data_IF_672164671969
#
_entry.id   IF_672164671969
#
_cell.length_a   1.000
_cell.length_b   1.000
_cell.length_c   1.000
_cell.angle_alpha   90.00
_cell.angle_beta   90.00
_cell.angle_gamma   90.00
#
_symmetry.space_group_name_H-M   'P 1'
#
loop_
_entity.id
_entity.type
_entity.pdbx_description
1 polymer ?
#
# COMPACT_ATOMS: atom_id res chain seq x y z
N UNK A 1 4.94 7.69 15.95
CA UNK A 1 4.34 9.23 14.88
C UNK A 1 2.48 8.89 15.11
N UNK A 2 2.09 9.78 15.62
CA UNK A 2 0.51 10.06 15.80
C UNK A 2 0.15 9.43 14.29
N UNK A 3 -0.68 8.80 14.40
CA UNK A 3 -1.83 7.86 13.13
C UNK A 3 -2.33 8.93 12.17
N UNK A 4 -2.82 10.54 13.02
CA UNK A 4 -3.29 11.42 11.75
C UNK A 4 -2.26 12.06 11.26
N UNK A 5 -1.13 12.17 11.80
CA UNK A 5 0.19 12.21 10.93
C UNK A 5 0.87 11.78 9.82
N UNK A 6 0.65 10.13 10.13
CA UNK A 6 0.47 9.09 9.19
C UNK A 6 -0.86 9.19 7.65
N UNK A 7 -1.83 9.57 8.00
CA UNK A 7 -2.81 9.91 7.40
C UNK A 7 -1.80 10.80 6.17
N UNK A 8 -2.10 12.31 6.88
CA UNK A 8 -1.66 13.09 6.50
C UNK A 8 0.00 13.10 5.13
N UNK A 9 0.97 12.20 6.00
CA UNK A 9 2.11 12.05 5.36
C UNK A 9 1.61 11.26 4.21
N UNK A 10 0.74 10.23 4.17
CA UNK A 10 0.03 9.27 3.21
C UNK A 10 -0.71 10.08 1.75
N UNK A 11 -1.40 11.32 2.15
CA UNK A 11 -2.29 12.26 1.41
C UNK A 11 -0.99 12.68 0.64
N UNK A 12 -0.11 13.14 1.29
CA UNK A 12 1.16 14.10 0.53
C UNK A 12 2.05 13.25 -0.37
N UNK A 13 1.95 12.12 -0.17
CA UNK A 13 2.66 10.75 -1.06
C UNK A 13 1.74 10.75 -2.13
N UNK A 14 0.68 10.82 -2.45
CA UNK A 14 -0.56 10.86 -3.67
C UNK A 14 -0.58 11.75 -4.16
N UNK A 15 -0.55 13.21 -3.88
CA UNK A 15 -0.08 14.47 -4.53
C UNK A 15 1.08 14.46 -4.93
N UNK A 16 2.16 14.48 -3.81
CA UNK A 16 3.72 14.43 -4.93
C UNK A 16 3.82 13.20 -5.90
N UNK A 17 3.00 11.77 -6.02
CA UNK A 17 3.24 11.33 -7.43
C UNK A 17 2.55 11.58 -8.55
N UNK A 18 1.63 12.90 -8.15
CA UNK A 18 0.79 13.34 -9.70
C UNK A 18 0.16 12.71 -9.91
N UNK A 19 -0.47 11.62 -9.79
CA UNK A 19 -0.91 10.82 -10.57
C UNK A 19 -2.06 10.06 -9.72
N UNK A 20 -3.39 9.86 -9.01
CA UNK A 20 -4.46 9.12 -9.00
C UNK A 20 -4.17 7.56 -8.76
N UNK A 21 -3.23 6.76 -9.31
CA UNK A 21 -2.68 5.41 -9.08
C UNK A 21 -3.88 4.48 -9.75
N UNK A 22 -5.16 4.88 -9.52
CA UNK A 22 -6.62 4.27 -10.23
C UNK A 22 -6.34 3.77 -11.68
N UNK A 23 -5.14 3.73 -12.60
CA UNK A 23 -4.68 2.88 -13.90
C UNK A 23 -4.60 1.79 -13.23
N UNK A 24 -4.04 1.42 -12.63
CA UNK A 24 -3.87 -0.06 -11.54
C UNK A 24 -4.93 -0.46 -10.81
N UNK A 25 -5.50 -0.12 -10.51
CA UNK A 25 -6.07 -1.05 -9.70
C UNK A 25 -7.05 -1.80 -9.87
N UNK A 26 -7.11 -2.28 -10.81
CA UNK A 26 -7.33 -3.44 -11.59
C UNK A 26 -6.56 -4.52 -12.24
N UNK A 27 -5.37 -4.00 -12.62
CA UNK A 27 -4.44 -5.17 -12.96
C UNK A 27 -3.82 -5.55 -11.62
N UNK A 28 -4.21 -5.73 -10.49
CA UNK A 28 -3.86 -6.31 -9.40
C UNK A 28 -4.55 -7.71 -9.59
N UNK A 29 -3.72 -8.12 -10.61
CA UNK A 29 -3.67 -9.86 -10.71
C UNK A 29 -5.10 -10.77 -11.47
N UNK A 30 -5.00 -10.59 -12.38
CA UNK A 30 -5.62 -12.12 -13.14
C UNK A 30 -4.36 -13.39 -12.82
N UNK A 31 -3.62 -13.49 -11.22
CA UNK A 31 -3.69 -14.52 -11.10
C UNK A 31 -3.47 -15.16 -9.92
N UNK A 32 -4.59 -15.84 -9.87
CA UNK A 32 -5.14 -16.93 -8.62
C UNK A 32 -6.51 -16.04 -8.31
N UNK A 33 -7.83 -16.49 -8.58
CA UNK A 33 -9.11 -16.59 -8.24
C UNK A 33 -9.16 -16.60 -6.67
N UNK A 34 -9.60 -15.35 -6.11
CA UNK A 34 -10.90 -15.69 -5.14
C UNK A 34 -10.64 -13.66 -4.75
N UNK A 35 -12.10 -13.25 -4.96
CA UNK A 35 -12.82 -11.77 -4.66
C UNK A 35 -12.49 -11.37 -3.33
N UNK A 36 -11.82 -10.46 -3.40
CA UNK A 36 -11.93 -9.61 -1.79
C UNK A 36 -11.84 -8.43 -2.78
N UNK A 37 -13.38 -7.83 -2.65
CA UNK A 37 -13.87 -6.91 -3.19
C UNK A 37 -13.72 -5.96 -2.32
N UNK A 38 -12.27 -5.20 -2.48
CA UNK A 38 -12.70 -3.31 -1.48
C UNK A 38 -13.87 -2.96 -2.12
N UNK A 39 -15.16 -2.98 -2.04
CA UNK A 39 -16.13 -1.80 -1.69
C UNK A 39 -16.05 -1.01 -1.14
N UNK A 40 -15.26 -0.02 -1.96
CA UNK A 40 -15.35 1.21 -1.14
C UNK A 40 -16.54 1.90 -2.12
N UNK A 41 -17.58 2.28 -1.62
CA UNK A 41 -18.72 3.01 -1.36
C UNK A 41 -18.64 3.88 -1.77
N UNK A 42 -18.30 4.45 -3.24
CA UNK A 42 -18.75 5.90 -4.10
C UNK A 42 -19.19 6.67 -3.14
N UNK A 43 -18.18 7.58 -3.93
CA UNK A 43 -18.83 9.44 -3.90
C UNK A 43 -17.63 9.49 -5.52
N UNK A 44 -18.81 9.36 -6.73
CA UNK A 44 -18.69 10.43 -7.69
C UNK A 44 -19.10 11.97 -7.54
N UNK A 45 -17.61 12.41 -6.84
CA UNK A 45 -17.70 14.07 -6.90
C UNK A 45 -16.78 14.90 -7.71
N UNK A 46 -17.75 15.27 -8.98
CA UNK A 46 -17.04 15.78 -9.69
C UNK A 46 -15.17 16.15 -9.87
N UNK A 47 -14.95 15.79 -11.37
CA UNK A 47 -13.88 16.32 -12.45
C UNK A 47 -13.67 17.95 -11.51
N UNK A 48 -12.68 17.83 -10.27
CA UNK A 48 -11.93 19.18 -9.96
C UNK A 48 -10.64 18.45 -10.29
N UNK A 49 -10.03 19.04 -11.34
CA UNK A 49 -8.52 19.09 -12.12
C UNK A 49 -8.03 19.49 -10.21
N UNK A 50 -7.60 18.48 -9.71
CA UNK A 50 -6.48 19.09 -8.67
C UNK A 50 -5.37 19.23 -9.17
N UNK A 51 -5.06 20.95 -8.79
CA UNK A 51 -4.15 21.11 -9.55
C UNK A 51 -2.73 20.34 -10.01
N UNK A 52 -2.52 20.00 -10.99
CA UNK A 52 -1.39 19.50 -11.32
C UNK A 52 -0.09 20.41 -10.95
N UNK A 53 0.20 20.38 -10.35
CA UNK A 53 1.49 20.89 -9.34
C UNK A 53 2.44 19.89 -9.91
N UNK A 54 3.33 20.60 -10.30
CA UNK A 54 4.05 19.84 -11.20
C UNK A 54 4.61 18.64 -10.94
N UNK A 55 5.33 17.05 -11.44
CA UNK A 55 5.77 16.45 -11.31
C UNK A 55 6.89 16.46 -10.47
N UNK A 56 6.93 16.93 -9.49
CA UNK A 56 8.98 16.99 -9.13
C UNK A 56 9.36 15.51 -9.13
N UNK A 57 10.50 15.76 -9.38
CA UNK A 57 11.83 14.91 -10.00
C UNK A 57 11.73 13.80 -8.34
N UNK A 58 11.62 12.41 -8.23
CA UNK A 58 11.57 11.84 -7.20
C UNK A 58 12.73 11.06 -7.05
N UNK A 59 14.00 11.13 -6.85
CA UNK A 59 15.23 10.38 -6.37
C UNK A 59 15.05 9.30 -5.87
N UNK A 60 15.89 8.07 -5.69
CA UNK A 60 15.11 6.62 -5.15
C UNK A 60 15.70 6.63 -3.72
N UNK A 61 16.78 8.13 -3.07
CA UNK A 61 17.05 8.19 -1.97
C UNK A 61 15.99 8.65 -0.34
N UNK A 62 15.24 10.23 -1.72
CA UNK A 62 14.35 10.15 -0.58
C UNK A 62 12.92 8.86 -0.91
N UNK A 63 12.58 8.02 -1.99
CA UNK A 63 11.87 6.68 -1.79
C UNK A 63 11.75 6.20 -0.60
N UNK A 64 13.23 5.46 -0.75
CA UNK A 64 13.45 4.73 0.41
C UNK A 64 12.90 4.74 1.78
N UNK A 65 13.08 5.82 2.15
CA UNK A 65 12.42 6.48 3.10
C UNK A 65 10.85 6.54 3.19
N UNK A 66 10.31 6.81 2.12
CA UNK A 66 9.03 7.23 2.02
C UNK A 66 8.42 5.15 1.90
N UNK A 67 8.78 4.82 1.21
CA UNK A 67 8.33 3.24 1.05
C UNK A 67 8.85 2.65 2.93
N UNK A 68 9.24 2.73 3.23
CA UNK A 68 9.75 2.51 4.77
C UNK A 68 8.46 3.01 6.17
N UNK A 69 8.06 4.38 5.52
CA UNK A 69 6.97 5.00 6.75
C UNK A 69 6.11 4.48 6.14
N UNK A 70 5.52 3.84 4.91
CA UNK A 70 4.33 3.52 4.16
C UNK A 70 3.97 1.77 4.68
N UNK A 71 5.00 1.24 4.64
CA UNK A 71 5.64 0.08 5.11
C UNK A 71 5.01 -0.50 6.36
N UNK A 72 5.85 0.40 7.51
CA UNK A 72 5.21 0.75 9.00
C UNK A 72 3.80 1.47 9.19
N UNK A 73 2.81 1.72 8.25
CA UNK A 73 1.32 2.04 7.93
C UNK A 73 0.55 1.09 7.31
N UNK A 74 1.35 0.16 6.67
CA UNK A 74 0.42 -1.23 6.39
C UNK A 74 0.55 -2.64 6.71
N UNK A 75 1.62 -2.36 7.40
CA UNK A 75 2.02 -3.94 8.38
C UNK A 75 2.27 -3.39 9.53
N UNK A 76 2.13 -2.50 10.46
CA UNK A 76 2.64 -2.07 11.59
C UNK A 76 1.74 -2.65 12.65
N UNK A 77 2.07 -3.13 13.80
CA UNK A 77 0.83 -3.09 14.69
C UNK A 77 -0.16 -2.39 14.74
N UNK A 78 -0.07 -1.46 14.62
CA UNK A 78 -1.53 -0.81 14.51
C UNK A 78 -2.65 -1.06 13.54
N UNK A 79 -3.37 -1.54 13.44
CA UNK A 79 -4.35 -2.01 12.21
C UNK A 79 -5.53 -1.11 12.34
N UNK A 80 -5.12 0.22 11.80
CA UNK A 80 -6.53 1.12 11.57
C UNK A 80 -6.54 1.10 10.35
N UNK A 81 -7.89 0.87 9.88
CA UNK A 81 -8.72 0.69 8.65
C UNK A 81 -8.39 1.94 7.27
N UNK A 82 -8.92 3.00 8.22
CA UNK A 82 -8.63 3.97 7.90
C UNK A 82 -7.15 4.36 6.81
N UNK A 83 -6.04 4.21 8.40
CA UNK A 83 -4.28 4.59 7.64
C UNK A 83 -4.00 3.35 6.71
N UNK A 84 -4.50 1.92 7.03
CA UNK A 84 -4.06 0.97 5.71
C UNK A 84 -4.59 1.56 4.39
N UNK A 85 -5.70 2.00 4.10
CA UNK A 85 -6.70 2.51 3.13
C UNK A 85 -5.64 3.80 2.03
N UNK A 86 -5.93 4.14 3.20
CA UNK A 86 -4.69 5.75 2.81
C UNK A 86 -3.33 5.81 2.35
N UNK A 87 -2.64 4.51 3.10
CA UNK A 87 -1.21 4.05 2.54
C UNK A 87 -1.25 3.32 1.53
N UNK A 88 -2.14 2.04 1.34
CA UNK A 88 -2.52 1.47 -0.19
C UNK A 88 -2.23 2.51 -1.31
N UNK A 89 -3.82 3.22 -1.19
CA UNK A 89 -3.75 4.72 -2.16
C UNK A 89 -2.44 5.16 -2.59
N UNK A 90 -1.51 5.93 -1.49
CA UNK A 90 -0.13 6.40 -1.57
C UNK A 90 0.63 5.08 -1.89
N UNK A 91 0.70 3.97 -1.81
CA UNK A 91 1.85 3.26 -2.41
C UNK A 91 1.36 2.54 -3.79
N UNK A 92 -0.13 2.54 -4.14
CA UNK A 92 -0.33 2.46 -5.65
C UNK A 92 -0.31 4.07 -6.53
N UNK A 93 -0.17 4.89 -5.95
CA UNK A 93 0.29 6.23 -6.90
C UNK A 93 1.74 6.19 -6.98
N UNK A 94 2.39 5.85 -5.89
CA UNK A 94 3.69 5.76 -6.49
C UNK A 94 4.03 4.73 -7.28
N UNK A 95 3.52 3.40 -7.32
CA UNK A 95 3.42 2.50 -8.34
C UNK A 95 3.38 2.86 -9.59
N UNK A 96 2.07 3.16 -9.67
CA UNK A 96 2.00 4.05 -10.94
C UNK A 96 2.99 5.04 -11.39
N UNK A 97 3.14 5.99 -10.80
CA UNK A 97 4.30 7.18 -10.90
C UNK A 97 5.89 5.85 -11.40
N UNK A 98 6.21 5.01 -10.87
CA UNK A 98 7.17 4.53 -10.70
C UNK A 98 7.42 3.56 -12.26
N UNK A 99 6.40 3.59 -12.66
CA UNK A 99 5.91 2.96 -14.03
C UNK A 99 5.96 3.84 -14.98
N UNK A 100 5.80 5.14 -14.79
CA UNK A 100 6.17 5.91 -15.74
C UNK A 100 7.74 6.58 -16.12
N UNK A 101 8.20 6.62 -14.32
CA UNK A 101 9.76 7.11 -14.13
C UNK A 101 10.66 5.44 -14.97
N UNK A 102 10.34 4.89 -15.24
CA UNK A 102 10.80 3.37 -15.54
C UNK A 102 11.86 3.26 -14.55
N UNK A 103 11.57 3.24 -13.05
CA UNK A 103 12.53 2.88 -12.28
C UNK A 103 12.30 1.67 -11.19
N UNK A 104 13.01 0.60 -12.33
CA UNK A 104 13.00 -0.43 -11.56
C UNK A 104 12.65 -1.20 -10.58
N UNK A 105 13.86 0.07 -9.30
CA UNK A 105 13.98 -0.89 -7.85
C UNK A 105 12.52 -0.45 -7.41
N UNK A 106 12.19 1.16 -7.94
CA UNK A 106 10.96 1.73 -7.37
C UNK A 106 9.99 0.52 -7.78
N UNK A 107 9.82 0.29 -8.85
CA UNK A 107 8.56 -0.39 -9.43
C UNK A 107 8.55 -1.37 -8.21
N UNK A 108 9.68 -2.29 -8.43
CA UNK A 108 9.42 -3.76 -7.84
C UNK A 108 9.36 -3.53 -6.11
N UNK A 109 9.69 -2.33 -5.49
CA UNK A 109 9.40 -1.97 -4.17
C UNK A 109 8.33 -1.60 -4.01
N UNK A 110 7.60 -0.82 -4.30
CA UNK A 110 5.73 -0.29 -4.16
C UNK A 110 5.28 -1.72 -4.86
N UNK A 111 5.28 -2.57 -5.73
CA UNK A 111 4.72 -3.64 -5.91
C UNK A 111 4.69 -4.72 -4.73
N UNK A 112 6.19 -4.90 -4.42
CA UNK A 112 6.26 -5.81 -3.67
C UNK A 112 5.45 -5.58 -2.31
N UNK A 113 5.50 -4.14 -2.02
CA UNK A 113 4.72 -3.44 -0.40
C UNK A 113 2.98 -3.79 -0.55
N UNK A 114 3.14 -3.40 -1.79
CA UNK A 114 0.98 -3.63 -2.26
C UNK A 114 0.56 -4.95 -2.20
N UNK A 115 1.52 -6.01 -2.83
CA UNK A 115 1.46 -7.53 -2.79
C UNK A 115 1.31 -7.89 -0.92
N UNK A 116 2.64 -7.85 0.00
CA UNK A 116 2.50 -8.23 1.19
C UNK A 116 0.91 -7.11 1.93
N UNK A 117 0.87 -6.38 1.97
CA UNK A 117 -0.04 -5.14 2.67
C UNK A 117 -1.06 -6.43 1.86
N UNK A 118 -1.57 -7.30 0.80
CA UNK A 118 -2.87 -7.23 0.81
C UNK A 118 -2.88 -8.77 1.33
N UNK A 119 -2.02 -9.42 1.27
CA UNK A 119 -1.34 -10.84 2.16
C UNK A 119 -1.75 -11.21 3.67
N UNK A 120 -1.21 -9.60 4.18
CA UNK A 120 -1.57 -9.09 5.36
C UNK A 120 -3.11 -9.16 5.90
N UNK A 121 -4.06 -8.53 5.14
CA UNK A 121 -5.15 -8.44 4.88
C UNK A 121 -6.23 -9.42 5.02
N UNK A 122 -5.52 -10.69 4.28
CA UNK A 122 -6.36 -11.66 3.80
C UNK A 122 -6.54 -12.78 5.10
N UNK A 123 -7.48 -12.90 5.93
CA UNK A 123 -7.61 -13.82 6.79
C UNK A 123 -7.56 -14.71 6.54
N UNK A 124 -7.11 -15.67 5.72
CA UNK A 124 -6.58 -17.08 5.76
C UNK A 124 -5.49 -17.15 5.49
N UNK A 125 -4.23 -16.34 5.50
CA UNK A 125 -3.07 -16.56 5.89
C UNK A 125 -2.50 -16.05 7.39
N UNK A 126 -3.96 -15.87 8.35
CA UNK A 126 -3.46 -15.36 9.56
C UNK A 126 -2.61 -16.77 10.37
N UNK A 127 -2.80 -17.88 9.55
CA UNK A 127 -1.64 -19.11 10.52
C UNK A 127 -0.17 -18.90 10.44
N UNK A 128 -0.45 -18.39 11.65
CA UNK A 128 1.54 -18.53 11.99
C UNK A 128 1.73 -19.72 11.99
N UNK A 129 2.50 -20.65 10.93
CA UNK A 129 3.49 -21.90 10.77
C UNK A 129 4.35 -22.21 11.17
N UNK A 130 4.42 -20.94 12.30
CA UNK A 130 6.19 -21.10 13.03
C UNK A 130 5.31 -21.01 14.70
N UNK A 131 4.06 -20.68 15.01
CA UNK A 131 3.81 -21.33 16.43
C UNK A 131 4.35 -22.35 16.38
N UNK A 132 4.96 -22.95 18.17
CA UNK A 132 5.05 -24.30 18.48
C UNK A 132 3.74 -24.62 18.96
N UNK A 133 3.12 -25.72 19.16
CA UNK A 133 1.77 -26.25 19.46
C UNK A 133 2.25 -26.15 20.93
N UNK A 134 2.29 -25.67 21.86
CA UNK A 134 2.19 -25.45 23.56
C UNK A 134 1.44 -27.04 23.91
N UNK A 135 2.09 -28.16 23.76
CA UNK A 135 1.40 -29.45 24.04
C UNK A 135 2.19 -29.84 24.94
N UNK A 136 1.20 -30.19 26.30
CA UNK A 136 1.68 -30.42 28.00
C UNK A 136 2.11 -31.57 27.55
N UNK A 137 2.64 -32.24 26.64
CA UNK A 137 2.76 -33.97 26.34
C UNK A 137 4.19 -33.67 26.07
N UNK A 138 5.69 -34.09 26.82
CA UNK A 138 6.66 -34.67 26.31
C UNK A 138 6.60 -35.91 25.42
N UNK A 139 6.40 -36.01 24.22
CA UNK A 139 6.43 -37.34 23.44
C UNK A 139 7.66 -37.35 23.17
N UNK A 140 8.41 -38.33 23.83
CA UNK A 140 9.42 -38.85 24.34
C UNK A 140 9.75 -40.00 23.24
#
# INVERSE_FOLDING_TARGET
>A
MPVRSKIDFCEFCKVWSGQDGDEYKDDELQDDKENVEFQDDQGNVGKESVIKEGRIALPWELLQPILRILGHCLLGPNKDKELIGSASAACRSLYSRSLHDINTQAILATRSLLRLSKMALDPKNNVDHTEIPVTDVISL
#
